data_IF_593344480108
#
_entry.id   IF_593344480108
#
_cell.length_a   1.000
_cell.length_b   1.000
_cell.length_c   1.000
_cell.angle_alpha   90.00
_cell.angle_beta   90.00
_cell.angle_gamma   90.00
#
_symmetry.space_group_name_H-M   'P 1'
#
loop_
_entity.id
_entity.type
_entity.pdbx_description
1 polymer ?
#
# COMPACT_ATOMS: atom_id res chain seq x y z
N UNK A 1 -28.20 38.53 -16.62
CA UNK A 1 -28.14 37.96 -17.61
C UNK A 1 -27.30 36.52 -17.29
N UNK A 2 -26.56 36.39 -16.21
CA UNK A 2 -25.71 35.09 -16.15
C UNK A 2 -27.38 33.75 -16.13
N UNK A 3 -28.29 33.97 -15.95
CA UNK A 3 -29.54 33.32 -15.33
C UNK A 3 -30.46 32.91 -17.08
N UNK A 4 -30.53 34.33 -17.32
CA UNK A 4 -31.35 34.75 -18.57
C UNK A 4 -30.48 34.01 -19.84
N UNK A 5 -29.63 34.71 -20.34
CA UNK A 5 -28.70 34.17 -21.23
C UNK A 5 -27.40 33.15 -21.23
N UNK A 6 -26.97 33.13 -19.88
CA UNK A 6 -25.94 31.86 -20.19
C UNK A 6 -26.21 31.01 -19.16
N UNK A 7 -27.45 30.93 -18.97
CA UNK A 7 -27.79 29.10 -17.88
C UNK A 7 -27.36 28.10 -18.74
N UNK A 8 -27.45 27.97 -20.02
CA UNK A 8 -26.46 26.62 -20.53
C UNK A 8 -24.98 26.78 -20.50
N UNK A 9 -24.00 27.49 -20.81
CA UNK A 9 -22.97 27.72 -20.29
C UNK A 9 -22.57 27.47 -18.92
N UNK A 10 -23.42 27.74 -18.03
CA UNK A 10 -23.28 27.65 -16.36
C UNK A 10 -23.99 26.59 -16.27
N UNK A 11 -24.37 25.60 -16.67
CA UNK A 11 -24.80 24.03 -16.56
C UNK A 11 -23.86 23.49 -17.01
N UNK A 12 -23.25 23.28 -17.83
CA UNK A 12 -21.91 23.34 -18.67
C UNK A 12 -21.07 22.93 -17.51
N UNK A 13 -20.54 23.94 -16.80
CA UNK A 13 -19.38 24.86 -16.31
C UNK A 13 -19.82 23.68 -15.08
N UNK A 14 -21.34 23.30 -14.14
CA UNK A 14 -21.14 22.77 -13.15
C UNK A 14 -21.48 21.16 -13.33
N UNK A 15 -21.75 20.77 -14.40
CA UNK A 15 -21.65 19.39 -14.90
C UNK A 15 -19.51 19.19 -14.75
N UNK A 16 -18.86 20.03 -15.65
CA UNK A 16 -17.34 19.99 -15.63
C UNK A 16 -16.84 19.62 -14.47
N UNK A 17 -17.11 21.13 -13.55
CA UNK A 17 -16.99 20.77 -11.95
C UNK A 17 -16.94 19.50 -10.96
N UNK A 18 -18.68 19.26 -11.28
CA UNK A 18 -18.90 18.04 -11.00
C UNK A 18 -17.72 16.50 -10.74
N UNK A 19 -17.70 16.34 -12.19
CA UNK A 19 -17.06 15.28 -13.05
C UNK A 19 -15.26 15.54 -12.55
N UNK A 20 -14.31 16.99 -12.57
CA UNK A 20 -13.65 17.29 -12.01
C UNK A 20 -13.16 16.66 -10.82
N UNK A 21 -14.46 16.84 -9.64
CA UNK A 21 -14.28 16.06 -8.22
C UNK A 21 -14.52 14.87 -8.21
N UNK A 22 -14.85 14.62 -8.86
CA UNK A 22 -14.74 13.08 -8.84
C UNK A 22 -13.39 12.13 -9.16
N UNK A 23 -12.83 12.50 -10.51
CA UNK A 23 -11.62 12.18 -11.32
C UNK A 23 -10.94 12.69 -9.95
N UNK A 24 -10.46 13.60 -9.47
CA UNK A 24 -9.42 14.01 -8.55
C UNK A 24 -9.60 13.19 -6.86
N UNK A 25 -10.80 12.53 -6.62
CA UNK A 25 -11.28 11.70 -5.68
C UNK A 25 -10.82 10.16 -5.98
N UNK A 26 -11.40 9.86 -6.97
CA UNK A 26 -10.90 8.55 -7.92
C UNK A 26 -9.23 8.37 -7.95
N UNK A 27 -8.65 9.08 -7.78
CA UNK A 27 -7.22 9.41 -8.48
C UNK A 27 -6.73 9.46 -6.87
N UNK A 28 -7.15 9.97 -6.20
CA UNK A 28 -6.74 10.14 -4.91
C UNK A 28 -6.67 8.48 -4.21
N UNK A 29 -7.75 7.81 -4.32
CA UNK A 29 -8.27 6.74 -4.06
C UNK A 29 -7.56 5.38 -4.76
N UNK A 30 -6.48 5.70 -4.69
CA UNK A 30 -5.18 4.67 -5.63
C UNK A 30 -5.10 3.56 -4.43
N UNK A 31 -5.78 2.31 -4.27
CA UNK A 31 -5.71 0.92 -3.60
C UNK A 31 -3.94 0.77 -3.44
N UNK A 32 -3.03 1.43 -3.04
CA UNK A 32 -1.72 0.57 -2.64
C UNK A 32 -1.79 -0.56 -3.02
N UNK A 33 -1.47 -1.89 -3.42
CA UNK A 33 -1.34 -2.83 -3.71
C UNK A 33 -0.22 -3.77 -3.08
N UNK A 34 0.19 -2.55 -1.75
CA UNK A 34 1.51 -2.66 -1.16
C UNK A 34 1.75 -3.69 -0.06
N UNK A 35 0.03 -3.50 0.76
CA UNK A 35 -0.31 -4.34 1.76
C UNK A 35 0.68 -5.73 1.25
N UNK A 36 1.95 -5.94 1.49
CA UNK A 36 3.01 -6.85 1.42
C UNK A 36 2.33 -8.05 2.54
N UNK A 37 1.54 -8.98 1.88
CA UNK A 37 0.91 -10.06 2.61
C UNK A 37 1.80 -10.58 2.86
N UNK A 38 2.41 -11.04 4.43
CA UNK A 38 3.08 -11.36 5.41
C UNK A 38 2.29 -12.74 5.55
N UNK A 39 2.93 -13.85 4.72
CA UNK A 39 2.52 -15.22 4.70
C UNK A 39 2.40 -15.81 5.96
N UNK A 40 1.87 -15.61 7.02
CA UNK A 40 2.64 -15.97 8.41
C UNK A 40 2.81 -17.32 8.87
N UNK A 41 1.96 -18.08 7.58
CA UNK A 41 1.80 -19.32 7.65
C UNK A 41 3.60 -19.86 7.53
N UNK A 42 4.31 -19.09 6.34
CA UNK A 42 5.59 -19.35 6.09
C UNK A 42 6.59 -18.40 7.28
N UNK A 43 6.27 -17.77 7.67
CA UNK A 43 7.08 -17.56 9.44
C UNK A 43 7.05 -18.16 10.50
N UNK A 44 5.96 -18.61 10.81
CA UNK A 44 5.82 -20.30 11.61
C UNK A 44 5.83 -21.03 11.67
N UNK A 45 6.48 -21.36 10.49
CA UNK A 45 6.83 -22.77 9.81
C UNK A 45 8.22 -22.75 10.03
N UNK A 46 8.82 -21.98 10.63
CA UNK A 46 10.36 -22.06 10.85
C UNK A 46 10.61 -22.80 12.05
N UNK A 47 11.00 -24.29 11.52
CA UNK A 47 11.31 -25.79 12.62
C UNK A 47 11.82 -24.72 13.72
N UNK A 48 11.77 -25.03 14.66
CA UNK A 48 12.36 -25.48 16.05
C UNK A 48 14.20 -25.91 15.84
N UNK A 49 14.13 -26.83 14.77
CA UNK A 49 15.23 -27.85 14.44
C UNK A 49 16.02 -26.76 13.83
N UNK A 50 15.84 -25.92 13.19
CA UNK A 50 16.75 -24.58 12.85
C UNK A 50 17.80 -24.12 13.64
N UNK A 51 16.64 -23.71 14.70
CA UNK A 51 17.09 -22.30 15.70
C UNK A 51 18.38 -23.21 16.77
N UNK A 52 18.89 -24.14 16.80
CA UNK A 52 19.68 -24.91 17.49
C UNK A 52 20.99 -25.57 16.90
N UNK A 53 22.09 -25.08 16.14
CA UNK A 53 23.03 -25.48 15.75
C UNK A 53 23.87 -25.72 16.91
N UNK A 54 23.72 -26.74 17.18
CA UNK A 54 24.99 -27.08 18.38
C UNK A 54 25.98 -27.08 17.59
N UNK A 55 26.91 -25.91 17.99
CA UNK A 55 28.70 -25.98 17.61
C UNK A 55 29.08 -26.81 18.34
N UNK A 56 29.91 -27.96 18.66
CA UNK A 56 30.65 -28.24 19.66
C UNK A 56 31.87 -27.57 19.00
N UNK A 57 32.16 -26.93 20.00
CA UNK A 57 33.47 -26.03 19.64
C UNK A 57 34.63 -27.18 20.43
N UNK A 58 35.89 -27.56 20.16
CA UNK A 58 36.51 -28.37 20.55
C UNK A 58 37.05 -27.82 21.81
N UNK A 59 37.17 -27.16 22.72
CA UNK A 59 37.70 -27.08 24.04
C UNK A 59 39.24 -27.03 23.79
N UNK A 60 39.89 -25.80 23.31
CA UNK A 60 41.23 -25.82 23.49
C UNK A 60 42.10 -25.07 22.31
N UNK A 61 41.31 -24.40 21.49
CA UNK A 61 41.93 -23.87 20.70
C UNK A 61 41.33 -22.27 20.90
N UNK A 62 42.51 -21.56 22.00
CA UNK A 62 42.37 -20.13 22.18
C UNK A 62 42.83 -19.16 20.97
N UNK A 63 42.16 -18.15 21.11
CA UNK A 63 42.20 -16.88 20.28
C UNK A 63 43.48 -16.72 20.59
N UNK A 64 44.36 -16.68 19.37
CA UNK A 64 45.94 -15.88 19.14
C UNK A 64 45.72 -14.44 18.00
#
# INVERSE_FOLDING_TARGET
VLYTQYVYPFQIAGLILLVAMIGAIVLALRHGADARRQRIASQVSRARKDAIAVVQVPTGQGVG
#
